data_IF_919820524658
#
_entry.id   IF_919820524658
#
_cell.length_a   1.000
_cell.length_b   1.000
_cell.length_c   1.000
_cell.angle_alpha   90.00
_cell.angle_beta   90.00
_cell.angle_gamma   90.00
#
_symmetry.space_group_name_H-M   'P 1'
#
loop_
_entity.id
_entity.type
_entity.pdbx_description
1 polymer ?
#
# COMPACT_ATOMS: atom_id res chain seq x y z
N UNK A 1 -65.33 -20.24 -6.88
CA UNK A 1 -65.15 -18.36 -6.40
C UNK A 1 -63.84 -18.28 -6.39
N UNK A 2 -63.81 -17.07 -7.29
CA UNK A 2 -62.27 -15.97 -6.62
C UNK A 2 -61.06 -16.53 -6.72
N UNK A 3 -60.56 -16.36 -7.47
CA UNK A 3 -58.57 -15.77 -6.87
C UNK A 3 -58.09 -15.33 -5.30
N UNK A 4 -57.58 -16.27 -5.10
CA UNK A 4 -55.89 -16.11 -4.99
C UNK A 4 -55.72 -14.88 -4.67
N UNK A 5 -54.92 -14.28 -3.35
CA UNK A 5 -54.85 -12.72 -2.93
C UNK A 5 -54.03 -12.95 -1.97
N UNK A 6 -54.21 -13.38 -0.65
CA UNK A 6 -53.92 -13.42 0.85
C UNK A 6 -53.06 -14.35 0.84
N UNK A 7 -52.78 -15.52 0.43
CA UNK A 7 -51.24 -16.30 1.57
C UNK A 7 -50.19 -16.53 0.72
N UNK A 8 -49.89 -14.88 -0.35
CA UNK A 8 -48.58 -14.89 -0.75
C UNK A 8 -47.67 -13.64 -0.48
N UNK A 9 -48.57 -12.88 0.35
CA UNK A 9 -47.48 -11.75 0.72
C UNK A 9 -46.90 -11.84 1.83
N UNK A 10 -46.80 -13.04 2.45
CA UNK A 10 -45.41 -13.03 3.64
C UNK A 10 -44.04 -13.69 3.41
N UNK A 11 -43.87 -13.75 1.88
CA UNK A 11 -42.60 -14.37 1.33
C UNK A 11 -41.50 -13.85 1.21
N UNK A 12 -41.91 -12.19 0.67
CA UNK A 12 -40.74 -11.06 0.41
C UNK A 12 -40.48 -10.46 1.32
N UNK A 13 -40.54 -10.83 2.73
CA UNK A 13 -39.69 -9.49 4.15
C UNK A 13 -38.22 -10.27 4.27
N UNK A 14 -37.71 -11.75 3.39
CA UNK A 14 -36.40 -12.17 4.09
C UNK A 14 -35.47 -11.74 3.35
N UNK A 15 -35.83 -11.20 1.89
CA UNK A 15 -34.42 -10.28 1.16
C UNK A 15 -34.07 -9.25 1.77
N UNK A 16 -34.27 -8.54 2.86
CA UNK A 16 -33.01 -7.71 2.88
C UNK A 16 -31.54 -8.68 3.44
N UNK A 17 -31.08 -8.23 1.66
CA UNK A 17 -29.57 -8.41 1.37
C UNK A 17 -29.31 -7.75 3.01
N UNK A 18 -27.99 -8.88 3.93
CA UNK A 18 -27.70 -8.63 4.66
C UNK A 18 -26.19 -8.45 4.10
N UNK A 19 -26.38 -6.97 3.31
CA UNK A 19 -24.89 -6.34 2.97
C UNK A 19 -24.35 -5.76 4.47
N UNK A 20 -23.70 -7.51 4.42
CA UNK A 20 -22.68 -7.60 5.90
C UNK A 20 -21.57 -6.65 5.35
N UNK A 21 -21.54 -5.23 5.88
CA UNK A 21 -20.57 -4.15 5.71
C UNK A 21 -19.16 -5.50 6.22
N UNK A 22 -18.79 -6.16 5.48
CA UNK A 22 -17.49 -6.16 6.26
C UNK A 22 -16.14 -5.23 6.37
N UNK A 23 -16.35 -4.55 7.27
CA UNK A 23 -15.86 -3.31 7.63
C UNK A 23 -14.46 -4.60 8.61
N UNK A 24 -13.20 -4.22 7.75
CA UNK A 24 -11.79 -4.56 8.52
C UNK A 24 -11.13 -3.41 9.30
N UNK A 25 -10.59 -3.30 10.63
CA UNK A 25 -10.40 -2.31 11.11
C UNK A 25 -8.80 -2.57 10.35
N UNK A 26 -8.58 -1.50 10.07
CA UNK A 26 -6.51 -1.74 9.77
C UNK A 26 -6.62 -0.86 11.13
N UNK A 27 -4.69 -1.33 10.92
CA UNK A 27 -3.68 -0.72 11.83
C UNK A 27 -3.76 0.87 12.12
N UNK A 28 -4.03 1.36 11.13
CA UNK A 28 -4.78 2.77 11.71
C UNK A 28 -6.20 3.53 12.17
N UNK A 29 -6.42 2.50 12.84
CA UNK A 29 -8.10 2.44 13.19
C UNK A 29 -9.21 2.82 12.72
N UNK A 30 -8.99 2.68 11.11
CA UNK A 30 -10.05 3.15 9.58
C UNK A 30 -10.42 1.81 9.85
N UNK A 31 -12.13 1.87 9.85
CA UNK A 31 -13.00 0.97 9.30
C UNK A 31 -12.69 0.86 7.88
N UNK A 32 -12.64 -0.22 6.89
CA UNK A 32 -12.79 0.11 5.25
C UNK A 32 -13.17 -1.27 5.07
N UNK A 33 -14.11 -0.94 3.60
CA UNK A 33 -14.55 -1.88 3.33
C UNK A 33 -14.29 -2.83 2.73
N UNK A 34 -14.18 -4.46 2.79
CA UNK A 34 -13.37 -5.48 1.86
C UNK A 34 -13.12 -4.67 0.28
N UNK A 35 -13.88 -4.82 -0.62
CA UNK A 35 -13.83 -3.86 -1.60
C UNK A 35 -12.28 -2.99 -1.67
N UNK A 36 -12.69 -1.69 -0.79
CA UNK A 36 -11.59 -0.75 -0.59
C UNK A 36 -10.44 -1.54 -0.24
N UNK A 37 -10.14 -2.32 0.61
CA UNK A 37 -8.93 -2.96 0.63
C UNK A 37 -8.02 -3.84 -0.31
N UNK A 38 -9.42 -4.72 -0.84
CA UNK A 38 -9.02 -5.38 -2.09
C UNK A 38 -8.62 -4.46 -3.60
N UNK A 39 -8.73 -2.99 -3.38
CA UNK A 39 -8.58 -2.20 -4.60
C UNK A 39 -7.22 -1.22 -3.50
N UNK A 40 -6.61 -1.24 -2.49
CA UNK A 40 -5.36 -0.92 -2.37
C UNK A 40 -4.11 -1.27 -3.43
N UNK A 41 -3.65 -0.90 -3.74
CA UNK A 41 -1.87 -1.00 -4.31
C UNK A 41 -1.02 -1.71 -3.07
N UNK A 42 -0.72 -2.71 -3.24
CA UNK A 42 0.44 -3.31 -2.29
C UNK A 42 1.71 -2.83 -2.04
N UNK A 43 2.04 -2.02 -1.22
CA UNK A 43 2.93 -1.53 -0.88
C UNK A 43 4.76 -1.71 -1.24
N UNK A 44 4.34 -3.14 -1.37
CA UNK A 44 6.01 -4.08 -2.44
C UNK A 44 5.95 -3.42 -3.56
N UNK A 45 4.47 -3.18 -4.20
CA UNK A 45 4.25 -3.15 -5.69
C UNK A 45 4.47 -1.54 -5.65
N UNK A 46 4.11 -0.72 -5.21
CA UNK A 46 4.82 0.22 -5.20
C UNK A 46 5.80 0.80 -4.77
N UNK A 47 6.67 -0.17 -4.15
CA UNK A 47 8.18 0.39 -3.52
C UNK A 47 8.52 -0.14 -4.92
N UNK A 48 8.36 -1.32 -5.52
CA UNK A 48 8.83 -1.75 -6.51
C UNK A 48 9.29 -1.02 -7.86
N UNK A 49 8.29 -0.21 -8.11
CA UNK A 49 7.58 1.11 -8.99
C UNK A 49 8.39 2.10 -8.76
N UNK A 50 8.61 2.29 -7.24
CA UNK A 50 9.89 3.25 -6.83
C UNK A 50 11.44 3.21 -7.25
N UNK A 51 11.65 1.98 -7.33
CA UNK A 51 13.44 1.38 -7.49
C UNK A 51 13.35 0.97 -9.00
N UNK A 52 12.46 1.34 -9.80
CA UNK A 52 12.63 1.42 -11.54
C UNK A 52 12.85 2.53 -11.63
N UNK A 53 12.67 3.57 -10.83
CA UNK A 53 12.41 5.24 -11.73
C UNK A 53 13.97 5.73 -10.19
N UNK A 54 14.28 5.38 -9.81
CA UNK A 54 15.51 5.44 -8.23
C UNK A 54 16.54 4.19 -8.64
N UNK A 55 17.25 3.99 -9.32
CA UNK A 55 17.70 2.41 -9.47
C UNK A 55 19.18 3.03 -9.40
N UNK A 56 19.53 4.23 -10.08
CA UNK A 56 20.53 5.37 -10.26
C UNK A 56 21.00 6.06 -8.24
N UNK A 57 20.47 5.52 -7.60
CA UNK A 57 20.88 6.07 -6.42
C UNK A 57 21.86 6.03 -5.68
N UNK A 58 22.85 5.21 -6.05
CA UNK A 58 24.58 5.18 -5.82
C UNK A 58 25.28 6.49 -7.19
N UNK A 59 24.96 6.26 -8.28
CA UNK A 59 25.62 7.19 -8.80
C UNK A 59 25.08 8.66 -9.08
N UNK A 60 23.50 8.56 -8.29
CA UNK A 60 23.28 10.01 -8.16
C UNK A 60 24.59 10.62 -7.11
N UNK A 61 24.90 9.95 -6.38
CA UNK A 61 25.66 10.47 -5.04
C UNK A 61 26.43 11.55 -5.15
N UNK A 62 26.22 13.13 -4.43
CA UNK A 62 27.09 13.78 -4.97
C UNK A 62 27.29 14.82 -3.15
N UNK A 63 28.88 14.64 -2.56
CA UNK A 63 29.95 14.62 -1.94
C UNK A 63 28.94 16.22 -0.93
N UNK A 64 28.55 15.89 -0.01
CA UNK A 64 28.27 16.67 1.15
C UNK A 64 26.58 17.15 0.91
N UNK A 65 25.72 16.21 0.04
CA UNK A 65 24.62 16.74 -0.74
C UNK A 65 23.44 15.28 -0.96
N UNK A 66 24.03 14.35 0.36
CA UNK A 66 23.38 13.19 0.36
C UNK A 66 21.95 12.95 1.24
N UNK A 67 21.40 13.58 1.96
CA UNK A 67 19.79 13.96 1.75
C UNK A 67 19.01 14.09 0.75
N UNK A 68 19.63 14.46 -0.14
CA UNK A 68 18.59 14.91 -1.61
C UNK A 68 18.64 13.65 -2.65
N UNK A 69 19.47 13.20 -2.46
CA UNK A 69 20.13 11.84 -3.46
C UNK A 69 18.65 10.88 -3.52
N UNK A 70 18.29 10.07 -4.68
CA UNK A 70 17.40 9.22 -4.96
C UNK A 70 17.28 7.88 -3.74
N UNK A 71 18.54 7.95 -3.12
CA UNK A 71 18.45 6.97 -2.11
C UNK A 71 17.13 6.85 -1.00
N UNK A 72 16.27 8.17 -0.94
CA UNK A 72 15.71 9.14 -0.29
C UNK A 72 14.35 8.25 -0.44
N UNK A 73 14.39 8.12 -1.80
CA UNK A 73 12.95 8.38 -2.80
C UNK A 73 12.04 7.29 -2.21
N UNK A 74 12.51 6.18 -1.95
CA UNK A 74 11.90 4.39 -2.15
C UNK A 74 12.72 3.86 -0.45
N UNK A 75 11.55 2.86 -0.29
CA UNK A 75 12.33 2.26 1.10
C UNK A 75 13.11 1.09 0.37
N UNK A 76 14.32 0.90 1.26
CA UNK A 76 15.78 -0.03 1.09
C UNK A 76 15.40 -0.79 2.15
N UNK A 77 16.41 -2.10 1.23
CA UNK A 77 16.66 -3.27 1.91
C UNK A 77 18.16 -2.77 2.79
N UNK A 78 18.55 -3.58 3.70
CA UNK A 78 19.56 -3.53 4.32
C UNK A 78 20.92 -3.51 3.53
N UNK A 79 20.90 -4.32 2.83
CA UNK A 79 21.66 -4.75 2.01
C UNK A 79 22.23 -2.96 1.21
N UNK A 80 21.16 -2.31 0.43
CA UNK A 80 21.07 -1.41 -0.09
C UNK A 80 21.62 0.02 0.82
N UNK A 81 21.10 -0.34 1.95
CA UNK A 81 21.73 0.80 3.40
C UNK A 81 23.13 0.55 3.51
N UNK A 82 23.48 -0.66 3.53
CA UNK A 82 25.28 -0.54 3.53
C UNK A 82 25.73 0.09 2.62
N UNK A 83 25.19 -0.78 1.12
CA UNK A 83 26.24 -0.51 -0.06
C UNK A 83 26.05 1.45 -0.12
N UNK A 84 24.92 2.41 0.19
CA UNK A 84 24.90 3.35 0.33
C UNK A 84 26.04 4.02 1.44
N UNK A 85 26.15 3.60 2.50
CA UNK A 85 27.14 3.88 3.52
C UNK A 85 28.07 3.67 3.35
N UNK A 86 28.69 2.53 2.57
CA UNK A 86 30.24 2.61 2.02
C UNK A 86 30.43 3.38 0.61
N UNK A 87 29.17 3.31 -0.08
CA UNK A 87 29.73 4.87 -0.89
C UNK A 87 29.67 6.07 0.15
N UNK A 88 28.77 6.78 0.70
CA UNK A 88 29.32 7.15 1.91
C UNK A 88 31.12 7.60 2.19
N UNK A 89 31.10 6.41 2.94
CA UNK A 89 32.80 6.55 3.73
C UNK A 89 33.79 6.61 2.38
N UNK A 90 33.50 5.71 1.24
CA UNK A 90 34.32 6.49 0.37
C UNK A 90 34.23 7.61 -0.37
N UNK A 91 33.67 8.32 -0.37
CA UNK A 91 33.25 9.73 -1.12
C UNK A 91 33.51 10.55 -0.02
N UNK A 92 33.76 10.57 1.20
CA UNK A 92 34.60 11.14 2.33
C UNK A 92 35.70 10.66 3.25
N UNK A 93 36.29 10.29 3.09
CA UNK A 93 38.19 9.47 3.91
C UNK A 93 38.46 10.15 4.74
N UNK A 94 37.65 11.11 5.29
CA UNK A 94 38.25 11.93 6.10
C UNK A 94 37.17 12.28 7.43
N UNK A 95 36.23 11.99 7.37
CA UNK A 95 35.51 11.63 8.25
C UNK A 95 35.54 10.36 9.18
#
# INVERSE_FOLDING_TARGET
MKFSLLSAIALFAAAATAQTNNAVADIDDRARSLKEDAARVDDSVLNRECHKQNDNYIPSLKAGEYSTSAFHNCFRTVDQIYEFTDALVAQNPKL
#
